data_IF_757062775548
#
_entry.id   IF_757062775548
#
_cell.length_a   1.000
_cell.length_b   1.000
_cell.length_c   1.000
_cell.angle_alpha   90.00
_cell.angle_beta   90.00
_cell.angle_gamma   90.00
#
_symmetry.space_group_name_H-M   'P 1'
#
loop_
_entity.id
_entity.type
_entity.pdbx_description
1 polymer ?
#
# COMPACT_ATOMS: atom_id res chain seq x y z
N UNK A 1 -2.30 1.50 -18.63
CA UNK A 1 -1.92 2.78 -17.60
C UNK A 1 -0.67 3.00 -18.68
N UNK A 2 -0.52 4.49 -18.82
CA UNK A 2 0.59 5.37 -18.96
C UNK A 2 1.81 4.79 -18.21
N UNK A 3 2.84 5.66 -17.95
CA UNK A 3 4.21 5.70 -17.38
C UNK A 3 4.23 6.46 -16.42
N UNK A 4 2.88 7.58 -16.47
CA UNK A 4 2.95 8.47 -15.23
C UNK A 4 1.65 8.12 -14.63
N UNK A 5 0.62 7.60 -14.79
CA UNK A 5 -0.36 6.45 -13.95
C UNK A 5 0.30 5.79 -12.94
N UNK A 6 1.48 4.67 -13.91
CA UNK A 6 1.85 3.80 -12.44
C UNK A 6 3.10 4.66 -11.60
N UNK A 7 3.88 5.39 -12.33
CA UNK A 7 4.63 6.89 -11.38
C UNK A 7 3.70 6.98 -10.11
N UNK A 8 2.55 7.60 -10.36
CA UNK A 8 1.59 8.40 -9.55
C UNK A 8 1.34 7.07 -8.05
N UNK A 9 0.67 5.71 -8.90
CA UNK A 9 0.12 4.34 -8.48
C UNK A 9 1.38 4.30 -7.05
N UNK A 10 2.82 4.41 -7.90
CA UNK A 10 3.94 4.20 -6.73
C UNK A 10 3.59 5.04 -5.63
N UNK A 11 3.97 6.53 -6.08
CA UNK A 11 3.70 7.67 -4.89
C UNK A 11 2.65 7.46 -3.95
N UNK A 12 1.36 7.41 -4.47
CA UNK A 12 0.62 6.52 -3.59
C UNK A 12 0.85 6.18 -3.00
N UNK A 13 1.41 4.10 -3.15
CA UNK A 13 1.64 2.97 -2.21
C UNK A 13 2.56 3.85 -1.09
N UNK A 14 4.12 4.35 -2.00
CA UNK A 14 4.83 4.41 -0.58
C UNK A 14 4.37 5.21 0.23
N UNK A 15 3.18 6.82 -0.21
CA UNK A 15 2.94 7.53 0.96
C UNK A 15 1.70 6.98 2.22
N UNK A 16 1.06 5.72 1.64
CA UNK A 16 0.10 4.81 2.59
C UNK A 16 1.31 4.02 3.14
N UNK A 17 2.11 3.35 2.59
CA UNK A 17 3.18 2.57 3.56
C UNK A 17 3.31 3.60 4.62
N UNK A 18 4.32 4.48 4.04
CA UNK A 18 4.55 5.49 5.34
C UNK A 18 3.58 5.70 6.98
N UNK A 19 2.20 5.59 6.16
CA UNK A 19 1.22 6.22 7.60
C UNK A 19 1.05 4.75 8.10
N UNK A 20 0.83 3.60 7.39
CA UNK A 20 0.60 2.16 8.04
C UNK A 20 1.90 2.01 9.19
N UNK A 21 2.89 2.14 8.79
CA UNK A 21 4.37 2.40 9.49
C UNK A 21 4.10 3.09 10.67
N UNK A 22 3.89 4.48 10.69
CA UNK A 22 3.86 5.35 11.66
C UNK A 22 2.69 5.02 12.73
N UNK A 23 1.62 4.42 12.28
CA UNK A 23 0.62 3.99 13.25
C UNK A 23 0.66 2.96 14.15
N UNK A 24 1.47 1.93 13.19
CA UNK A 24 1.90 0.51 13.43
C UNK A 24 2.92 0.92 15.04
N UNK A 25 4.01 1.75 14.53
CA UNK A 25 4.96 2.25 15.43
C UNK A 25 3.93 2.83 16.54
N UNK A 26 3.05 3.80 16.51
CA UNK A 26 2.39 4.54 17.24
C UNK A 26 1.90 3.39 18.45
N UNK A 27 0.91 2.58 17.44
CA UNK A 27 0.36 1.02 18.50
C UNK A 27 1.64 0.25 19.14
N UNK A 28 2.62 0.02 18.49
CA UNK A 28 3.41 -0.90 19.64
C UNK A 28 4.14 -0.37 20.46
N UNK A 29 3.88 1.09 20.51
CA UNK A 29 5.17 1.83 21.82
C UNK A 29 3.52 1.88 22.71
N UNK A 30 2.77 1.95 22.63
CA UNK A 30 1.66 1.99 23.98
C UNK A 30 0.98 0.08 24.05
N UNK A 31 2.05 -0.88 23.24
CA UNK A 31 1.38 -2.04 23.90
C UNK A 31 0.22 -2.60 23.06
N UNK A 32 -0.20 -1.58 22.14
CA UNK A 32 -1.26 -2.14 21.77
C UNK A 32 -1.69 -2.59 19.97
N UNK A 33 -0.48 -3.11 20.08
CA UNK A 33 -0.45 -3.73 18.09
C UNK A 33 -0.40 -5.03 18.50
N UNK A 34 -1.69 -5.45 18.75
CA UNK A 34 -2.31 -7.08 19.03
C UNK A 34 -3.61 -7.10 18.48
N UNK A 35 -3.83 -8.48 18.00
CA UNK A 35 -4.72 -8.35 17.05
C UNK A 35 -6.36 -8.05 17.63
N UNK A 36 -6.59 -8.05 18.96
CA UNK A 36 -7.40 -7.84 19.54
C UNK A 36 -7.84 -6.22 19.27
N UNK A 37 -6.84 -5.45 19.15
CA UNK A 37 -6.97 -3.69 18.98
C UNK A 37 -7.59 -3.83 17.82
N UNK A 38 -8.83 -3.11 17.53
CA UNK A 38 -9.79 -2.61 16.30
C UNK A 38 -8.89 -1.90 15.55
N UNK A 39 -7.90 -1.19 15.76
CA UNK A 39 -7.01 -0.10 15.13
C UNK A 39 -6.16 -0.52 14.34
N UNK A 40 -5.28 -1.84 15.55
CA UNK A 40 -4.44 -2.53 14.41
C UNK A 40 -4.90 -3.61 13.38
N UNK A 41 -6.04 -4.18 13.95
CA UNK A 41 -7.00 -4.67 12.43
C UNK A 41 -7.21 -4.28 11.87
N UNK A 42 -7.75 -2.75 11.73
CA UNK A 42 -7.65 -1.90 10.75
C UNK A 42 -6.50 -1.79 9.99
N UNK A 43 -5.72 -1.42 10.27
CA UNK A 43 -4.20 -1.20 9.98
C UNK A 43 -3.37 -2.37 9.17
N UNK A 44 -3.90 -3.85 9.78
CA UNK A 44 -3.35 -5.08 9.10
C UNK A 44 -4.64 -4.81 7.51
N UNK A 45 -5.49 -4.59 7.86
CA UNK A 45 -6.28 -4.33 6.62
C UNK A 45 -5.84 -3.59 5.59
N UNK A 46 -5.53 -2.63 5.97
CA UNK A 46 -4.70 -1.39 4.90
C UNK A 46 -3.67 -1.99 4.61
N UNK A 47 -2.49 -2.53 5.06
CA UNK A 47 -1.37 -3.37 4.58
C UNK A 47 -2.01 -4.29 3.00
N UNK A 48 -2.99 -5.31 4.09
CA UNK A 48 -2.97 -6.09 2.57
C UNK A 48 -3.97 -5.56 1.44
N UNK A 49 -4.36 -3.96 1.57
CA UNK A 49 -5.01 -3.26 0.88
C UNK A 49 -3.56 -3.30 -0.63
N UNK A 50 -2.82 -2.51 0.22
CA UNK A 50 -1.73 -1.93 -0.35
C UNK A 50 -0.81 -3.31 -0.70
N UNK A 51 -0.65 -3.81 -0.61
CA UNK A 51 -0.42 -5.48 -1.31
C UNK A 51 -1.22 -5.53 -2.82
N UNK A 52 -2.48 -5.43 -1.75
CA UNK A 52 -3.21 -6.05 -3.65
C UNK A 52 -2.84 -4.90 -4.75
N UNK A 53 -3.04 -3.90 -4.07
CA UNK A 53 -2.50 -2.50 -5.08
C UNK A 53 -1.37 -2.80 -6.05
N UNK A 54 -0.09 -3.27 -5.02
CA UNK A 54 1.60 -3.65 -5.57
C UNK A 54 1.23 -5.15 -6.37
N UNK A 55 0.59 -5.77 -6.15
CA UNK A 55 0.33 -7.00 -7.15
C UNK A 55 -0.49 -6.62 -8.52
N UNK A 56 -1.52 -6.18 -8.09
CA UNK A 56 -2.29 -5.37 -9.50
C UNK A 56 -1.15 -4.95 -10.17
N UNK A 57 -0.39 -3.75 -9.75
CA UNK A 57 0.46 -3.12 -10.75
C UNK A 57 1.31 -4.02 -11.38
N UNK A 58 2.19 -4.60 -10.85
CA UNK A 58 3.33 -5.63 -11.05
C UNK A 58 2.37 -6.56 -12.54
N UNK A 59 1.61 -6.87 -12.04
CA UNK A 59 0.73 -7.46 -13.19
C UNK A 59 0.34 -6.82 -14.39
N UNK A 60 0.11 -5.73 -13.99
CA UNK A 60 -0.37 -4.42 -15.47
C UNK A 60 1.12 -4.12 -16.14
N UNK A 61 2.05 -4.11 -15.18
CA UNK A 61 3.63 -4.28 -15.78
C UNK A 61 3.64 -5.49 -16.75
N UNK A 62 3.79 -6.35 -16.21
CA UNK A 62 4.14 -7.68 -16.64
C UNK A 62 3.20 -8.00 -18.02
N UNK A 63 2.12 -7.50 -18.23
CA UNK A 63 1.17 -7.75 -19.44
C UNK A 63 1.32 -7.34 -20.30
N UNK A 64 2.37 -6.30 -19.90
CA UNK A 64 2.50 -5.27 -21.17
C UNK A 64 1.30 -3.76 -21.35
N UNK A 65 0.97 -3.48 -19.79
CA UNK A 65 -0.70 -2.81 -20.25
C UNK A 65 -0.09 -1.53 -19.59
N UNK A 66 1.14 -1.21 -20.25
CA UNK A 66 1.99 0.16 -20.26
C UNK A 66 1.54 0.46 -21.38
N UNK A 67 0.72 1.56 -21.53
CA UNK A 67 1.00 1.99 -22.98
C UNK A 67 2.22 3.38 -23.14
N UNK A 68 3.16 3.09 -23.29
CA UNK A 68 4.26 4.14 -23.95
C UNK A 68 3.18 5.61 -24.43
N UNK A 69 3.03 6.88 -23.84
CA UNK A 69 2.27 8.46 -24.35
C UNK A 69 3.19 8.04 -25.84
N UNK A 70 2.34 8.33 -26.72
CA UNK A 70 2.66 9.24 -28.12
C UNK A 70 3.30 10.37 -27.88
#
# INVERSE_FOLDING_TARGET
MTLEQYNDAIKEILAEQQKIGQSTAQLAMTGQANPTNPEFTRIMTSQWTLMQKIAKLNTELMMGIMTPKK
#
